data_IF_432923298780
#
_entry.id   IF_432923298780
#
_cell.length_a   1.000
_cell.length_b   1.000
_cell.length_c   1.000
_cell.angle_alpha   90.00
_cell.angle_beta   90.00
_cell.angle_gamma   90.00
#
_symmetry.space_group_name_H-M   'P 1'
#
loop_
_entity.id
_entity.type
_entity.pdbx_description
1 polymer ?
#
# COMPACT_ATOMS: atom_id res chain seq x y z
N UNK A 1 5.50 15.76 -4.71
CA UNK A 1 4.89 16.86 -3.60
C UNK A 1 3.69 16.49 -2.70
N UNK A 2 4.00 16.08 -1.81
CA UNK A 2 2.69 15.82 -0.93
C UNK A 2 1.96 17.14 -0.50
N UNK A 3 0.87 17.31 -1.49
CA UNK A 3 -0.14 18.82 -1.10
C UNK A 3 -0.73 17.59 0.21
N UNK A 4 -1.02 19.42 1.32
CA UNK A 4 -1.10 18.71 2.41
C UNK A 4 -2.98 18.86 2.35
N UNK A 5 -3.39 18.31 3.23
CA UNK A 5 -5.11 18.16 2.93
C UNK A 5 -5.22 16.85 1.57
N UNK A 6 -4.80 16.33 1.03
CA UNK A 6 -4.75 15.48 0.26
C UNK A 6 -4.42 13.97 0.32
N UNK A 7 -5.78 12.71 0.13
CA UNK A 7 -5.61 11.76 -0.32
C UNK A 7 -3.98 11.09 -0.73
N UNK A 8 -2.92 11.18 -0.26
CA UNK A 8 -1.95 10.72 -0.32
C UNK A 8 -0.87 9.40 -0.28
N UNK A 9 -1.59 8.02 0.56
CA UNK A 9 -1.58 7.31 1.02
C UNK A 9 -2.99 5.94 1.09
N UNK A 10 -2.81 5.33 0.17
CA UNK A 10 -3.25 4.09 0.45
C UNK A 10 -2.97 2.88 0.85
N UNK A 11 -4.09 2.67 1.57
CA UNK A 11 -3.38 0.51 2.38
C UNK A 11 -4.48 -0.10 1.99
N UNK A 12 -4.26 -1.78 1.28
CA UNK A 12 -5.17 -2.22 0.95
C UNK A 12 -5.16 -3.56 2.03
N UNK A 13 -5.59 -4.60 2.23
CA UNK A 13 -5.81 -6.24 3.24
C UNK A 13 -5.67 -6.74 2.04
N UNK A 14 -4.47 -7.75 2.59
CA UNK A 14 -4.15 -8.52 1.53
C UNK A 14 -4.36 -9.93 2.65
N UNK A 15 -4.56 -11.10 1.98
CA UNK A 15 -4.06 -12.57 2.51
C UNK A 15 -2.83 -13.09 2.62
N UNK A 16 -2.32 -12.65 1.63
CA UNK A 16 -0.96 -13.35 1.13
C UNK A 16 -0.32 -12.28 0.35
N UNK A 17 0.92 -11.79 1.59
CA UNK A 17 1.73 -10.59 1.10
C UNK A 17 2.36 -10.81 -0.09
N UNK A 18 2.81 -11.98 -0.08
CA UNK A 18 3.84 -12.58 -1.40
C UNK A 18 3.39 -12.71 -2.24
N UNK A 19 2.35 -13.61 -2.53
CA UNK A 19 2.02 -13.49 -4.03
C UNK A 19 1.74 -11.82 -4.19
N UNK A 20 0.50 -10.79 -3.38
CA UNK A 20 0.79 -9.93 -3.38
C UNK A 20 1.89 -9.27 -4.61
N UNK A 21 3.14 -8.99 -3.94
CA UNK A 21 4.23 -8.51 -4.26
C UNK A 21 4.40 -9.28 -5.66
N UNK A 22 4.50 -10.46 -5.92
CA UNK A 22 4.30 -11.24 -7.15
C UNK A 22 3.81 -11.05 -7.99
N UNK A 23 2.45 -10.62 -7.62
CA UNK A 23 1.82 -10.03 -8.91
C UNK A 23 1.96 -9.07 -9.52
N UNK A 24 2.03 -7.57 -8.72
CA UNK A 24 2.40 -6.10 -8.76
C UNK A 24 3.41 -6.24 -9.26
N UNK A 25 4.60 -6.89 -8.91
CA UNK A 25 5.97 -6.86 -9.78
C UNK A 25 5.85 -7.29 -10.99
N UNK A 26 4.96 -8.24 -11.26
CA UNK A 26 5.02 -9.17 -12.62
C UNK A 26 3.98 -8.34 -13.67
N UNK A 27 3.20 -7.75 -13.31
CA UNK A 27 2.35 -7.07 -14.13
C UNK A 27 2.75 -5.61 -14.50
N UNK A 28 3.07 -5.17 -13.11
CA UNK A 28 2.97 -3.65 -13.44
C UNK A 28 4.76 -2.79 -12.79
N UNK A 29 5.53 -4.00 -12.54
CA UNK A 29 6.94 -3.51 -12.43
C UNK A 29 7.12 -2.75 -10.86
N UNK A 30 6.25 -3.24 -10.25
CA UNK A 30 5.98 -2.53 -8.90
C UNK A 30 7.47 -3.03 -7.83
N UNK A 31 7.87 -1.91 -7.12
CA UNK A 31 8.62 -2.24 -6.31
C UNK A 31 7.98 -1.83 -4.74
N UNK A 32 8.84 -2.58 -3.96
CA UNK A 32 8.18 -2.99 -2.48
C UNK A 32 9.42 -2.74 -1.17
N UNK A 33 9.26 -2.25 0.07
CA UNK A 33 9.58 -2.30 1.53
C UNK A 33 8.89 -2.80 2.23
N UNK A 34 9.79 -4.27 2.55
CA UNK A 34 8.90 -4.76 3.46
C UNK A 34 9.52 -4.35 4.97
N UNK A 35 8.36 -3.85 6.38
CA UNK A 35 8.11 -3.56 7.33
C UNK A 35 7.90 -4.93 8.41
N UNK A 36 8.18 -5.58 8.17
CA UNK A 36 7.77 -7.03 8.51
C UNK A 36 7.03 -8.26 7.53
N UNK A 37 6.47 -9.56 8.33
CA UNK A 37 6.24 -10.60 7.37
C UNK A 37 4.96 -10.11 7.32
N UNK A 38 3.88 -8.95 7.59
CA UNK A 38 2.73 -8.52 7.56
C UNK A 38 2.30 -7.29 7.10
N UNK A 39 3.37 -6.72 6.82
CA UNK A 39 2.84 -5.82 5.65
C UNK A 39 4.40 -5.04 5.11
N UNK A 40 4.05 -4.26 3.77
CA UNK A 40 4.69 -4.34 2.31
C UNK A 40 4.26 -2.74 2.28
N UNK A 41 5.32 -1.65 1.92
CA UNK A 41 4.82 -0.47 1.59
C UNK A 41 5.41 -0.95 -0.19
N UNK A 42 4.80 0.03 -1.38
CA UNK A 42 5.20 1.07 -2.57
C UNK A 42 5.09 2.06 -2.72
N UNK A 43 6.20 2.96 -3.76
CA UNK A 43 5.50 3.97 -4.14
C UNK A 43 6.11 4.48 -5.38
N UNK A 44 5.54 5.70 -5.40
CA UNK A 44 5.61 6.55 -6.98
C UNK A 44 4.91 5.47 -8.01
N UNK A 45 3.58 5.33 -7.58
CA UNK A 45 2.60 4.47 -8.80
C UNK A 45 1.51 5.51 -8.91
N UNK A 46 1.72 6.52 -8.43
CA UNK A 46 0.67 7.74 -8.60
C UNK A 46 0.15 7.92 -7.30
N UNK A 47 0.21 7.15 -6.81
CA UNK A 47 0.21 7.37 -4.93
C UNK A 47 1.20 6.47 -4.38
N UNK A 48 1.83 6.96 -3.34
CA UNK A 48 2.19 5.88 -2.10
C UNK A 48 1.41 5.31 -1.45
N UNK A 49 1.86 4.02 -1.04
CA UNK A 49 0.50 2.81 -0.25
C UNK A 49 1.75 1.59 0.82
N UNK A 50 0.49 0.67 0.70
CA UNK A 50 0.56 -0.57 1.35
C UNK A 50 -0.20 -1.25 1.23
N UNK A 51 0.77 -2.95 1.93
CA UNK A 51 -0.81 -4.04 1.94
C UNK A 51 0.00 -4.13 3.69
N UNK A 52 -1.41 -4.78 4.11
CA UNK A 52 -1.37 -5.59 5.13
C UNK A 52 -1.89 -6.43 5.51
N UNK A 53 -1.28 -7.51 6.25
CA UNK A 53 -1.75 -8.77 6.08
C UNK A 53 -3.01 -9.05 6.95
N UNK A 54 -4.60 -9.37 6.34
CA UNK A 54 -5.72 -9.22 6.27
C UNK A 54 -6.55 -10.62 5.75
N UNK A 55 -7.63 -10.84 6.42
CA UNK A 55 -8.92 -11.38 5.48
C UNK A 55 -9.77 -10.13 5.37
N UNK A 56 -9.85 -10.18 3.79
CA UNK A 56 -10.63 -9.02 3.34
C UNK A 56 -11.92 -9.53 3.19
N UNK A 57 -12.76 -8.39 4.12
CA UNK A 57 -13.92 -8.44 4.33
C UNK A 57 -14.75 -7.37 3.67
N UNK A 58 -14.15 -6.09 2.82
CA UNK A 58 -14.76 -5.68 1.91
C UNK A 58 -14.91 -4.30 2.35
N UNK A 59 -14.57 -3.50 3.68
CA UNK A 59 -14.06 -2.46 4.79
C UNK A 59 -12.90 -1.64 4.96
N UNK A 60 -11.92 -2.77 4.66
CA UNK A 60 -10.83 -2.29 5.60
C UNK A 60 -9.48 -1.12 4.53
N UNK A 61 -9.90 -0.81 3.75
CA UNK A 61 -9.35 0.43 2.93
C UNK A 61 -8.52 1.33 3.86
N UNK A 62 -7.59 1.15 4.15
CA UNK A 62 -7.26 2.77 5.16
C UNK A 62 -6.75 4.01 4.00
N UNK A 63 -6.89 5.22 4.20
CA UNK A 63 -6.46 6.21 3.72
C UNK A 63 -6.62 7.38 4.88
N UNK A 64 -4.76 7.80 4.10
CA UNK A 64 -4.17 8.75 5.01
C UNK A 64 -3.62 9.84 4.06
N UNK A 65 -3.93 11.37 4.86
CA UNK A 65 -3.27 12.34 4.16
C UNK A 65 -2.08 12.65 5.28
N UNK A 66 -1.19 13.05 4.61
CA UNK A 66 0.18 13.82 5.51
C UNK A 66 -1.19 15.10 6.06
N UNK A 67 -0.91 15.42 7.47
CA UNK A 67 -0.70 16.33 7.92
C UNK A 67 0.03 17.63 7.61
N UNK A 68 0.24 18.70 6.91
CA UNK A 68 1.18 19.83 6.32
C UNK A 68 1.91 19.79 7.58
N UNK A 69 3.44 19.68 8.12
CA UNK A 69 4.25 19.93 9.06
C UNK A 69 4.60 21.89 8.85
#
# INVERSE_FOLDING_TARGET
>A
MNISDKINYVEFPARDIEATKAFFTSVFGWGFEDFGPEYTAFSDQGIDGGFFKSEPNGNELAVWSDLGA
#
